data_IF_987563350477
#
_entry.id   IF_987563350477
#
_cell.length_a   1.000
_cell.length_b   1.000
_cell.length_c   1.000
_cell.angle_alpha   90.00
_cell.angle_beta   90.00
_cell.angle_gamma   90.00
#
_symmetry.space_group_name_H-M   'P 1'
#
loop_
_entity.id
_entity.type
_entity.pdbx_description
1 polymer ?
#
# COMPACT_ATOMS: atom_id res chain seq x y z
N UNK A 1 22.24 -8.06 -4.31
CA UNK A 1 21.83 -6.56 -4.88
C UNK A 1 21.12 -5.68 -3.92
N UNK A 2 21.93 -5.02 -3.31
CA UNK A 2 21.20 -3.72 -2.79
C UNK A 2 19.67 -3.33 -3.56
N UNK A 3 18.79 -3.44 -2.58
CA UNK A 3 17.29 -3.25 -2.85
C UNK A 3 17.19 -2.02 -2.32
N UNK A 4 17.52 -0.76 -3.10
CA UNK A 4 17.16 0.76 -2.67
C UNK A 4 15.79 0.79 -2.72
N UNK A 5 15.07 0.83 -3.50
CA UNK A 5 13.36 1.02 -3.37
C UNK A 5 12.44 -0.19 -2.92
N UNK A 6 11.83 -0.27 -2.20
CA UNK A 6 10.77 -1.24 -2.02
C UNK A 6 9.66 -0.99 -1.88
N UNK A 7 8.77 -1.43 -2.32
CA UNK A 7 7.26 -1.83 -2.35
C UNK A 7 6.28 -2.84 -1.62
N UNK A 8 6.21 -2.58 -0.14
CA UNK A 8 5.57 -3.71 0.49
C UNK A 8 4.03 -4.18 0.09
N UNK A 9 4.35 -5.13 -1.26
CA UNK A 9 3.27 -5.27 -1.40
C UNK A 9 2.51 -6.31 -0.58
N UNK A 10 0.84 -6.23 -1.16
CA UNK A 10 -0.68 -7.28 -0.19
C UNK A 10 -0.95 -8.08 -0.94
N UNK A 11 -0.36 -8.08 -2.57
CA UNK A 11 -0.95 -8.99 -3.92
C UNK A 11 -1.09 -10.78 -2.72
N UNK A 12 -0.26 -11.29 -2.72
CA UNK A 12 0.31 -12.68 -2.12
C UNK A 12 -0.84 -12.73 -1.01
N UNK A 13 -1.27 -11.75 -0.40
CA UNK A 13 -1.65 -11.65 1.19
C UNK A 13 -3.12 -12.14 1.08
N UNK A 14 -3.41 -13.35 1.11
CA UNK A 14 -4.16 -14.19 1.15
C UNK A 14 -5.61 -13.39 2.24
N UNK A 15 -7.10 -13.10 1.46
CA UNK A 15 -7.95 -12.90 2.39
C UNK A 15 -8.19 -11.83 3.07
N UNK A 16 -7.05 -10.81 3.47
CA UNK A 16 -6.99 -10.22 4.44
C UNK A 16 -7.33 -8.35 4.06
N UNK A 17 -7.95 -8.06 3.04
CA UNK A 17 -8.16 -7.19 2.30
C UNK A 17 -6.61 -6.24 1.61
N UNK A 18 -7.02 -5.31 0.95
CA UNK A 18 -5.58 -4.71 0.19
C UNK A 18 -6.36 -3.68 -0.57
N UNK A 19 -5.75 -3.38 -1.91
CA UNK A 19 -6.57 -2.37 -3.16
C UNK A 19 -7.09 -3.28 -3.91
N UNK A 20 -8.62 -2.39 -4.68
CA UNK A 20 -8.75 -3.27 -5.81
C UNK A 20 -6.99 -2.44 -6.62
N UNK A 21 -7.17 -3.54 -8.12
CA UNK A 21 -5.79 -3.23 -8.96
C UNK A 21 -4.38 -3.02 -8.13
N UNK A 22 -4.26 -3.71 -6.98
CA UNK A 22 -2.95 -3.73 -6.73
C UNK A 22 -1.45 -4.32 -7.25
N UNK A 23 -1.96 -4.99 -8.03
CA UNK A 23 -1.07 -5.69 -8.99
C UNK A 23 -0.94 -4.50 -10.27
N UNK A 24 -1.44 -3.44 -10.79
CA UNK A 24 -1.40 -2.46 -11.43
C UNK A 24 -0.49 -1.46 -10.83
N UNK A 25 -0.58 -1.21 -9.28
CA UNK A 25 0.11 -0.17 -8.34
C UNK A 25 1.70 -1.00 -8.66
N UNK A 26 1.72 -2.38 -8.19
CA UNK A 26 3.32 -2.90 -8.46
C UNK A 26 3.89 -2.44 -9.89
N UNK A 27 3.39 -2.92 -10.44
CA UNK A 27 3.64 -2.64 -12.47
C UNK A 27 3.60 -1.46 -12.21
N UNK A 28 3.60 -0.38 -11.83
CA UNK A 28 3.88 0.90 -11.95
C UNK A 28 4.96 1.24 -11.07
N UNK A 29 5.08 0.74 -10.01
CA UNK A 29 6.23 1.21 -9.08
C UNK A 29 7.15 0.11 -9.30
N UNK A 30 7.12 -0.90 -10.52
CA UNK A 30 8.73 -1.95 -10.82
C UNK A 30 9.12 -1.13 -12.28
N UNK A 31 8.39 -0.28 -12.73
CA UNK A 31 8.66 0.67 -13.64
C UNK A 31 9.02 1.86 -13.29
N UNK A 32 9.39 2.27 -12.20
CA UNK A 32 9.87 3.26 -11.31
C UNK A 32 11.33 2.80 -10.42
N UNK A 33 11.47 1.61 -10.58
CA UNK A 33 12.76 0.89 -10.65
C UNK A 33 12.68 0.18 -8.89
N UNK A 34 11.43 0.21 -8.04
CA UNK A 34 10.57 -0.52 -6.70
C UNK A 34 11.07 -2.13 -7.20
N UNK A 35 11.27 -2.68 -6.14
CA UNK A 35 11.02 -4.18 -5.92
C UNK A 35 9.68 -4.42 -5.22
N UNK A 36 9.20 -5.12 -5.78
CA UNK A 36 8.18 -5.88 -5.06
C UNK A 36 8.11 -6.93 -3.83
N UNK A 37 8.13 -6.71 -2.66
CA UNK A 37 8.29 -7.55 -1.73
C UNK A 37 6.87 -7.81 -0.99
N UNK A 38 6.68 -9.30 -0.65
CA UNK A 38 5.57 -9.86 -0.31
C UNK A 38 5.77 -10.47 1.61
N UNK A 39 6.50 -9.53 2.54
CA UNK A 39 6.78 -10.18 3.81
C UNK A 39 6.14 -11.12 4.23
N UNK A 40 4.78 -11.98 4.05
CA UNK A 40 4.18 -12.84 4.57
C UNK A 40 5.16 -14.32 4.08
N UNK A 41 6.04 -14.21 3.07
CA UNK A 41 7.12 -15.09 2.45
C UNK A 41 7.95 -15.42 2.52
N UNK A 42 8.80 -14.40 3.73
CA UNK A 42 9.83 -14.23 3.78
C UNK A 42 10.24 -14.07 5.57
N UNK A 43 10.88 -14.87 5.82
CA UNK A 43 11.68 -14.93 7.18
C UNK A 43 11.49 -13.37 7.76
N UNK A 44 11.35 -13.47 9.32
CA UNK A 44 11.87 -11.88 10.16
C UNK A 44 13.43 -11.80 9.63
N UNK A 45 14.43 -12.47 9.54
CA UNK A 45 15.70 -11.77 8.99
C UNK A 45 16.14 -11.74 7.33
N UNK A 46 15.22 -11.79 6.38
CA UNK A 46 15.08 -11.70 5.29
C UNK A 46 14.05 -10.57 5.70
N UNK A 47 13.35 -9.95 5.73
CA UNK A 47 12.36 -8.81 6.08
C UNK A 47 13.43 -7.50 6.26
N UNK A 48 14.24 -7.70 7.49
CA UNK A 48 15.16 -7.02 8.39
C UNK A 48 16.07 -6.78 7.17
N UNK A 49 17.13 -7.84 6.48
CA UNK A 49 17.71 -7.76 5.47
C UNK A 49 17.48 -6.59 4.44
N UNK A 50 16.47 -6.79 3.91
CA UNK A 50 16.05 -5.65 2.72
C UNK A 50 15.29 -4.42 3.55
N UNK A 51 14.77 -4.30 4.49
CA UNK A 51 14.49 -3.15 5.28
C UNK A 51 15.21 -2.24 5.50
N UNK A 52 16.43 -2.79 6.34
CA UNK A 52 17.71 -1.90 6.59
C UNK A 52 18.13 -1.33 5.47
N UNK A 53 18.42 -1.93 3.95
CA UNK A 53 19.18 -1.88 3.15
C UNK A 53 17.93 -1.27 2.07
N UNK A 54 17.01 -0.79 2.24
CA UNK A 54 16.60 0.35 1.51
C UNK A 54 16.58 1.48 1.88
N UNK A 55 16.54 2.40 0.68
CA UNK A 55 16.31 4.10 0.72
C UNK A 55 15.00 4.66 0.93
N UNK A 56 14.66 4.38 0.14
CA UNK A 56 12.70 4.81 -0.34
C UNK A 56 12.02 2.84 0.22
N UNK A 57 10.86 3.30 1.04
CA UNK A 57 10.38 2.03 1.17
C UNK A 57 8.52 2.89 1.06
N UNK A 58 7.81 1.78 -0.25
CA UNK A 58 6.04 2.63 -0.14
C UNK A 58 5.54 1.11 0.13
N UNK A 59 4.38 0.97 1.01
CA UNK A 59 3.69 0.28 0.92
C UNK A 59 2.28 0.57 1.53
N UNK A 60 0.93 -0.36 1.46
CA UNK A 60 -0.32 0.11 2.02
C UNK A 60 -0.55 -0.12 3.34
N UNK A 61 -1.08 0.55 4.12
CA UNK A 61 -1.25 0.31 5.65
C UNK A 61 -1.31 -0.74 5.70
N UNK A 62 -0.81 -1.28 6.83
CA UNK A 62 -0.29 -2.71 7.41
C UNK A 62 0.44 -2.91 8.53
N UNK A 63 0.61 -4.03 9.06
CA UNK A 63 1.58 -4.49 10.27
C UNK A 63 3.29 -4.95 9.59
N UNK A 64 3.28 -4.82 8.46
CA UNK A 64 4.67 -5.15 7.86
C UNK A 64 5.42 -3.56 7.84
N UNK A 65 4.76 -2.75 8.10
CA UNK A 65 5.47 -1.28 8.65
C UNK A 65 6.24 -1.57 10.46
N UNK A 66 5.07 -2.00 11.21
CA UNK A 66 6.01 -2.32 12.53
C UNK A 66 7.27 -3.19 12.61
N UNK A 67 7.18 -4.30 11.43
CA UNK A 67 8.92 -4.34 10.92
C UNK A 67 9.48 -3.88 10.80
N UNK A 68 9.37 -3.10 9.75
CA UNK A 68 10.23 -1.74 8.98
C UNK A 68 10.62 -1.13 10.01
N UNK A 69 10.03 -0.50 11.39
CA UNK A 69 10.23 0.30 12.38
C UNK A 69 11.58 -0.10 13.50
N UNK A 70 11.29 -1.42 13.73
CA UNK A 70 12.70 -2.11 13.92
C UNK A 70 13.88 -2.13 13.42
N UNK A 71 13.86 -1.11 12.39
CA UNK A 71 15.24 -1.97 11.25
C UNK A 71 15.51 -0.32 9.99
N UNK A 72 14.32 0.60 10.94
CA UNK A 72 14.46 1.55 10.13
C UNK A 72 15.92 2.45 10.67
N UNK A 73 15.82 3.18 9.43
CA UNK A 73 17.08 4.24 10.21
C UNK A 73 16.87 5.98 9.23
N UNK A 74 16.66 6.85 9.92
CA UNK A 74 16.92 8.34 9.92
C UNK A 74 16.88 8.63 8.46
N UNK A 75 17.90 8.41 7.56
CA UNK A 75 18.27 8.40 6.18
C UNK A 75 17.03 7.68 5.27
N UNK A 76 16.37 6.85 5.58
CA UNK A 76 15.70 6.09 5.07
C UNK A 76 14.12 6.78 4.32
N UNK A 77 13.28 6.67 3.86
CA UNK A 77 12.08 7.62 3.12
C UNK A 77 10.80 6.17 3.23
N UNK A 78 9.95 6.79 3.95
CA UNK A 78 9.10 5.90 4.00
C UNK A 78 7.80 6.51 3.49
N UNK A 79 6.90 5.55 2.53
CA UNK A 79 5.46 6.18 2.58
C UNK A 79 4.26 5.20 2.69
N UNK A 80 2.87 5.48 3.18
CA UNK A 80 2.75 4.99 3.54
C UNK A 80 0.67 5.16 2.54
N UNK A 81 0.53 4.43 1.49
CA UNK A 81 -0.32 4.71 1.26
C UNK A 81 -1.58 4.11 1.97
N UNK A 82 -2.64 5.04 2.13
CA UNK A 82 -3.83 4.76 2.92
C UNK A 82 -4.92 3.36 1.64
N UNK A 83 -5.00 2.89 2.48
CA UNK A 83 -6.11 1.40 1.58
C UNK A 83 -7.45 1.28 2.37
N UNK A 84 -7.98 1.89 3.05
CA UNK A 84 -9.61 1.69 4.10
C UNK A 84 -9.64 3.62 4.66
N UNK A 85 -10.62 3.59 4.73
CA UNK A 85 -11.13 5.07 5.62
C UNK A 85 -11.40 3.99 6.65
N UNK A 86 -9.76 4.00 7.45
CA UNK A 86 -9.53 3.81 8.87
C UNK A 86 -8.40 4.44 9.34
N UNK A 87 -8.44 5.15 10.70
CA UNK A 87 -7.41 6.03 11.06
C UNK A 87 -6.25 5.04 11.87
N UNK A 88 -6.70 3.96 11.45
CA UNK A 88 -5.08 2.64 11.85
C UNK A 88 -4.03 3.30 11.76
N UNK A 89 -3.57 3.95 10.60
CA UNK A 89 -2.22 4.24 10.00
C UNK A 89 -1.73 5.14 10.93
N UNK A 90 -2.11 5.98 11.73
CA UNK A 90 -1.56 6.91 12.89
C UNK A 90 -0.95 5.95 13.78
N UNK A 91 -1.06 4.71 14.23
CA UNK A 91 -0.44 4.21 15.21
C UNK A 91 0.88 3.85 14.22
N UNK A 92 0.91 3.38 12.81
CA UNK A 92 1.93 3.29 12.54
C UNK A 92 2.84 4.20 11.77
N UNK A 93 2.21 5.03 11.66
CA UNK A 93 3.16 6.72 11.37
C UNK A 93 3.62 7.35 12.88
N UNK A 94 3.33 6.84 13.92
CA UNK A 94 3.81 7.19 14.98
C UNK A 94 4.89 6.48 15.89
N UNK A 95 5.01 4.76 15.62
CA UNK A 95 5.54 3.81 15.48
C UNK A 95 7.23 3.99 14.98
N UNK A 96 6.94 4.32 13.14
CA UNK A 96 8.00 4.37 12.71
C UNK A 96 8.22 6.35 12.92
N UNK A 97 7.71 7.31 13.58
CA UNK A 97 8.63 8.61 13.87
C UNK A 97 8.93 8.39 15.38
N UNK A 98 8.60 7.38 15.86
CA UNK A 98 8.78 6.83 17.14
C UNK A 98 10.82 6.15 16.76
N UNK A 99 10.62 5.75 16.31
CA UNK A 99 12.30 4.99 15.74
C UNK A 99 13.16 5.49 15.36
N UNK A 100 13.01 6.70 14.09
CA UNK A 100 13.64 6.93 13.06
C UNK A 100 13.69 8.47 13.51
N UNK A 101 12.84 8.85 14.49
CA UNK A 101 12.59 10.60 14.73
C UNK A 101 12.23 11.19 13.47
N UNK A 102 11.49 10.38 12.43
CA UNK A 102 10.86 10.80 11.34
C UNK A 102 9.25 10.40 10.55
N UNK A 103 8.56 11.40 10.70
CA UNK A 103 7.03 10.59 10.58
C UNK A 103 7.30 10.08 9.09
N UNK A 104 6.68 8.86 8.49
CA UNK A 104 6.32 8.77 7.73
C UNK A 104 5.87 9.70 6.52
N UNK A 105 5.95 9.31 4.89
CA UNK A 105 4.76 10.40 4.36
C UNK A 105 3.45 9.50 3.96
N UNK A 106 2.14 10.46 5.00
CA UNK A 106 1.20 9.68 4.30
C UNK A 106 0.43 9.99 3.57
N UNK A 107 0.10 9.11 2.30
CA UNK A 107 -0.70 9.60 0.90
C UNK A 107 -1.78 8.85 0.81
N UNK A 108 -2.84 10.02 0.52
CA UNK A 108 -4.18 9.29 0.91
C UNK A 108 -4.85 9.98 -0.49
N UNK A 109 -5.44 8.86 -1.48
CA UNK A 109 -5.50 8.96 -2.62
C UNK A 109 -6.95 7.96 -2.23
N UNK A 110 -7.58 7.30 -1.54
CA UNK A 110 -8.32 6.33 -1.59
C UNK A 110 -9.48 7.07 -1.78
N UNK A 111 -10.35 7.00 -3.25
CA UNK A 111 -11.36 7.00 -3.80
C UNK A 111 -12.86 6.67 -2.89
N UNK A 112 -12.81 5.26 -2.32
CA UNK A 112 -13.56 4.23 -2.24
C UNK A 112 -13.24 3.33 -1.02
N UNK A 113 -14.12 2.58 -0.05
CA UNK A 113 -13.65 1.14 -0.02
C UNK A 113 -14.77 0.01 -0.29
N UNK A 114 -14.28 -0.84 -0.65
CA UNK A 114 -15.08 -1.88 -1.11
C UNK A 114 -15.17 -3.19 -0.23
N UNK A 115 -16.36 -3.21 0.96
CA UNK A 115 -16.69 -4.39 1.79
C UNK A 115 -17.62 -5.18 1.63
N UNK A 116 -18.00 -6.55 2.35
CA UNK A 116 -19.27 -6.31 2.18
C UNK A 116 -20.05 -5.79 2.77
N UNK A 117 -21.95 -5.83 2.39
CA UNK A 117 -22.73 -5.23 2.44
C UNK A 117 -23.41 -4.85 3.94
N UNK A 118 -22.84 -6.25 4.72
CA UNK A 118 -23.32 -6.48 6.29
C UNK A 118 -22.20 -5.41 7.04
N UNK A 119 -21.10 -4.81 6.79
CA UNK A 119 -20.06 -4.56 7.66
C UNK A 119 -20.19 -2.74 6.70
N UNK A 120 -20.53 -2.11 8.19
CA UNK A 120 -20.46 -1.00 7.85
C UNK A 120 -19.65 0.63 8.02
N UNK A 121 -18.41 -0.12 8.61
CA UNK A 121 -16.79 0.46 8.46
C UNK A 121 -15.93 -0.52 7.94
N UNK A 122 -15.37 0.61 7.22
CA UNK A 122 -13.56 0.11 6.38
C UNK A 122 -12.56 -0.96 7.80
N UNK A 123 -12.82 -2.21 7.68
CA UNK A 123 -11.76 -2.61 8.49
C UNK A 123 -10.27 -3.63 7.64
N UNK A 124 -10.12 -4.18 8.44
CA UNK A 124 -8.57 -5.01 7.79
C UNK A 124 -8.91 -6.21 6.75
N UNK A 125 -10.21 -6.05 6.51
CA UNK A 125 -10.36 -7.16 5.57
C UNK A 125 -11.21 -6.25 4.03
N UNK A 126 -11.08 -5.05 4.44
CA UNK A 126 -12.03 -4.04 3.29
C UNK A 126 -10.73 -4.09 2.47
N UNK A 127 -11.39 -4.06 0.88
CA UNK A 127 -10.59 -3.52 -0.18
C UNK A 127 -10.60 -1.87 -0.69
N UNK A 128 -9.59 -1.33 -0.70
CA UNK A 128 -9.13 0.49 -1.20
C UNK A 128 -9.39 0.31 -3.03
N UNK A 129 -10.13 1.75 -3.36
CA UNK A 129 -9.98 1.88 -4.27
C UNK A 129 -9.51 3.24 -4.03
N UNK A 130 -8.51 2.77 -5.56
CA UNK A 130 -7.47 4.48 -5.64
C UNK A 130 -7.19 4.69 -6.46
N UNK A 131 -7.13 6.77 -6.39
CA UNK A 131 -7.24 7.49 -7.87
C UNK A 131 -5.92 7.08 -8.04
N UNK A 132 -5.71 6.18 -8.94
CA UNK A 132 -4.53 6.03 -9.57
C UNK A 132 -3.51 7.26 -10.54
N UNK A 133 -3.99 8.36 -11.02
CA UNK A 133 -3.61 9.30 -11.34
C UNK A 133 -2.94 10.16 -10.28
N UNK A 134 -4.45 10.76 -9.33
CA UNK A 134 -3.51 11.36 -8.13
C UNK A 134 -2.54 10.88 -7.42
N UNK A 135 -2.46 9.64 -6.99
CA UNK A 135 -1.64 8.91 -6.71
C UNK A 135 -0.25 8.65 -7.10
N UNK A 136 -0.19 8.82 -8.64
CA UNK A 136 0.95 8.85 -9.57
C UNK A 136 1.89 10.50 -9.38
N UNK A 137 0.90 11.68 -9.31
CA UNK A 137 0.89 13.14 -8.76
C UNK A 137 2.13 13.12 -8.05
N UNK A 138 1.22 12.93 -6.92
CA UNK A 138 1.94 12.94 -5.25
C UNK A 138 2.59 12.22 -5.35
N UNK A 139 3.03 11.06 -5.62
CA UNK A 139 4.27 10.51 -5.51
C UNK A 139 5.84 10.84 -6.16
N UNK A 140 5.13 11.23 -7.49
CA UNK A 140 6.36 12.04 -8.18
C UNK A 140 6.33 13.52 -7.53
N UNK A 141 5.31 14.01 -6.98
CA UNK A 141 5.48 15.53 -6.55
C UNK A 141 6.50 15.21 -5.14
N UNK A 142 6.50 14.42 -4.15
CA UNK A 142 6.81 13.86 -2.94
C UNK A 142 8.56 13.34 -3.14
N UNK A 143 8.90 12.78 -4.76
CA UNK A 143 10.62 12.09 -4.87
C UNK A 143 10.34 11.14 -5.10
N UNK A 144 9.40 10.30 -4.57
CA UNK A 144 9.12 8.53 -4.95
C UNK A 144 9.39 7.98 -6.06
N UNK A 145 9.06 8.60 -6.99
CA UNK A 145 8.98 7.98 -8.55
C UNK A 145 9.62 9.33 -8.98
N UNK A 146 10.09 9.20 -10.68
CA UNK A 146 10.37 10.05 -11.48
C UNK A 146 9.22 10.52 -11.91
N UNK A 147 8.65 10.24 -12.58
CA UNK A 147 7.62 10.09 -13.77
C UNK A 147 5.83 9.89 -13.46
N UNK A 148 4.97 10.47 -13.77
CA UNK A 148 3.62 10.25 -13.40
C UNK A 148 2.42 10.29 -14.96
N UNK A 149 3.89 9.74 -15.90
CA UNK A 149 2.99 10.08 -17.35
C UNK A 149 2.18 9.13 -17.27
N UNK A 150 2.32 7.93 -17.18
CA UNK A 150 1.94 6.71 -17.21
C UNK A 150 1.12 5.96 -16.17
N UNK A 151 1.01 7.01 -14.63
CA UNK A 151 0.10 6.52 -14.20
C UNK A 151 -1.36 7.07 -13.99
N UNK A 152 -2.14 6.09 -14.93
CA UNK A 152 -3.59 7.00 -15.45
C UNK A 152 -4.62 5.52 -14.25
N UNK A 153 -5.60 5.89 -13.91
CA UNK A 153 -7.24 4.82 -13.48
C UNK A 153 -6.95 4.09 -14.36
N UNK A 154 -7.19 2.27 -14.12
CA UNK A 154 -8.13 1.75 -14.50
C UNK A 154 -8.95 1.76 -15.44
N UNK A 155 -9.44 1.02 -16.16
CA UNK A 155 -10.56 1.20 -17.55
C UNK A 155 -11.68 0.17 -16.28
N UNK A 156 -13.12 0.50 -16.49
CA UNK A 156 -13.89 -0.03 -15.88
C UNK A 156 -14.15 -1.20 -16.16
N UNK A 157 -13.52 -2.03 -17.06
CA UNK A 157 -13.39 -3.70 -17.53
C UNK A 157 -12.35 -4.47 -16.51
N UNK A 158 -11.02 -3.69 -16.30
CA UNK A 158 -9.93 -3.59 -15.23
C UNK A 158 -10.31 -4.18 -13.91
N UNK A 159 -11.33 -2.50 -14.08
CA UNK A 159 -11.39 -2.62 -12.34
C UNK A 159 -12.62 -3.41 -12.21
N UNK A 160 -13.67 -4.09 -12.91
CA UNK A 160 -14.59 -4.64 -12.23
C UNK A 160 -14.08 -6.29 -12.40
N UNK A 161 -13.30 -6.72 -12.81
CA UNK A 161 -12.26 -7.95 -12.70
C UNK A 161 -11.08 -8.13 -11.64
N UNK A 162 -11.22 -6.74 -11.17
CA UNK A 162 -10.39 -7.23 -9.70
C UNK A 162 -11.39 -6.92 -8.35
N UNK A 163 -12.54 -6.21 -8.83
CA UNK A 163 -13.59 -6.10 -7.64
C UNK A 163 -14.12 -7.90 -7.59
N UNK A 164 -14.43 -8.48 -8.66
CA UNK A 164 -14.71 -9.97 -8.54
C UNK A 164 -13.64 -10.63 -8.32
N UNK A 165 -12.23 -10.51 -8.68
CA UNK A 165 -11.24 -11.19 -7.33
C UNK A 165 -11.44 -10.61 -6.18
N UNK A 166 -11.18 -9.64 -5.82
CA UNK A 166 -11.32 -9.50 -4.73
C UNK A 166 -12.35 -9.86 -3.86
N UNK A 167 -14.00 -9.59 -4.34
CA UNK A 167 -14.82 -10.75 -3.68
C UNK A 167 -15.09 -11.92 -3.69
N UNK A 168 -14.13 -12.84 -4.38
CA UNK A 168 -13.86 -14.50 -4.25
C UNK A 168 -12.59 -14.50 -3.42
N UNK A 169 -11.62 -13.59 -3.03
CA UNK A 169 -10.71 -13.62 -1.75
C UNK A 169 -11.79 -13.48 -0.39
N UNK A 170 -12.74 -12.44 -0.39
CA UNK A 170 -13.52 -12.31 0.57
C UNK A 170 -14.59 -13.21 0.51
N UNK A 171 -14.93 -14.17 -0.21
CA UNK A 171 -15.83 -15.10 -0.26
C UNK A 171 -17.03 -14.52 0.43
N UNK A 172 -17.46 -13.25 0.18
CA UNK A 172 -18.89 -12.58 -0.21
C UNK A 172 -18.63 -11.31 -1.22
N UNK A 173 -19.81 -10.78 -1.59
CA UNK A 173 -19.83 -9.78 -2.57
C UNK A 173 -19.76 -8.45 -1.92
N UNK A 174 -19.32 -7.68 -2.24
CA UNK A 174 -18.47 -6.17 -1.99
C UNK A 174 -19.24 -5.40 -3.39
N UNK A 175 -19.84 -4.12 -1.97
CA UNK A 175 -20.50 -2.54 -1.82
C UNK A 175 -19.29 -2.03 -2.04
N UNK A 176 -19.75 -1.02 -2.93
CA UNK A 176 -18.76 0.37 -2.99
C UNK A 176 -19.30 1.42 -2.31
N UNK A 177 -18.40 2.10 -1.14
CA UNK A 177 -19.07 3.06 -0.53
C UNK A 177 -17.44 3.91 -0.49
N UNK A 178 -18.24 5.55 -0.55
CA UNK A 178 -17.09 6.54 -0.64
C UNK A 178 -16.14 6.42 0.59
N UNK A 179 -15.12 6.99 0.26
CA UNK A 179 -14.19 7.53 1.15
C UNK A 179 -14.74 8.60 2.19
N UNK A 180 -14.27 7.93 3.46
CA UNK A 180 -14.34 8.92 4.48
C UNK A 180 -13.37 9.09 5.14
N UNK A 181 -12.38 10.07 5.29
CA UNK A 181 -11.04 9.86 5.76
C UNK A 181 -11.05 11.89 6.49
#
# INVERSE_FOLDING_TARGET
ADIENVYISRTRFGGKGGIINEQRLERLLEAEGYTAVHPERLSLREQFSIFKGARNILGLDGSAFHVLGYVANPDQRAGIIIRRSSPAYHHIAEHLRGFTGRPPEIINHLAADWMPDRQKLANHVSWGELDFDGLGQTLAGLGFIADARNWCNPDPEEMAQSVERAATRTQEPLVRRLAVL
#
